data_IF_024831555306
#
_entry.id   IF_024831555306
#
_cell.length_a   1.000
_cell.length_b   1.000
_cell.length_c   1.000
_cell.angle_alpha   90.00
_cell.angle_beta   90.00
_cell.angle_gamma   90.00
#
_symmetry.space_group_name_H-M   'P 1'
#
loop_
_entity.id
_entity.type
_entity.pdbx_description
1 polymer ?
#
# COMPACT_ATOMS: atom_id res chain seq x y z
N UNK A 1 -18.00 14.94 -21.01
CA UNK A 1 -17.30 15.11 -19.70
C UNK A 1 -16.83 17.07 -20.38
N UNK A 2 -15.64 16.93 -21.42
CA UNK A 2 -15.33 17.84 -22.29
C UNK A 2 -16.14 18.95 -22.00
N UNK A 3 -17.19 18.63 -22.95
CA UNK A 3 -18.51 19.67 -23.00
C UNK A 3 -19.03 20.31 -21.77
N UNK A 4 -19.27 19.67 -20.93
CA UNK A 4 -19.05 20.10 -19.63
C UNK A 4 -18.21 20.51 -18.93
N UNK A 5 -16.98 20.61 -19.21
CA UNK A 5 -16.00 21.51 -18.89
C UNK A 5 -15.72 22.37 -19.20
N UNK A 6 -15.92 22.98 -20.98
CA UNK A 6 -15.77 23.99 -21.38
C UNK A 6 -17.42 24.85 -21.11
N UNK A 7 -18.13 24.67 -20.92
CA UNK A 7 -19.63 25.38 -19.93
C UNK A 7 -18.94 25.77 -19.14
N UNK A 8 -18.10 25.24 -18.35
CA UNK A 8 -17.34 26.23 -16.98
C UNK A 8 -16.60 26.74 -17.00
N UNK A 9 -15.90 26.92 -18.71
CA UNK A 9 -14.99 27.84 -19.00
C UNK A 9 -13.34 27.23 -18.54
N UNK A 10 -13.34 25.98 -18.14
CA UNK A 10 -12.35 25.02 -17.63
C UNK A 10 -11.61 24.25 -18.58
N UNK A 11 -10.43 24.97 -19.21
CA UNK A 11 -9.69 24.21 -20.46
C UNK A 11 -9.23 22.62 -19.70
N UNK A 12 -9.89 21.67 -20.54
CA UNK A 12 -9.26 20.19 -19.55
C UNK A 12 -8.05 20.09 -20.41
N UNK A 13 -7.41 21.02 -21.26
CA UNK A 13 -5.78 20.56 -21.21
C UNK A 13 -5.06 21.59 -20.84
N UNK A 14 -5.61 22.38 -19.84
CA UNK A 14 -4.79 23.32 -19.31
C UNK A 14 -4.52 22.85 -17.48
N UNK A 15 -4.03 22.53 -17.08
CA UNK A 15 -3.12 21.64 -15.62
C UNK A 15 -3.86 22.64 -14.56
N UNK A 16 -4.17 23.85 -14.64
CA UNK A 16 -4.10 25.07 -13.62
C UNK A 16 -5.73 24.99 -13.58
N UNK A 17 -6.33 25.39 -14.64
CA UNK A 17 -7.66 25.20 -14.78
C UNK A 17 -8.43 24.11 -13.90
N UNK A 18 -7.86 23.44 -13.73
CA UNK A 18 -8.25 21.67 -13.57
C UNK A 18 -7.97 21.80 -12.43
N UNK A 19 -6.90 21.97 -11.94
CA UNK A 19 -6.43 22.32 -10.01
C UNK A 19 -7.51 22.24 -8.98
N UNK A 20 -8.30 23.42 -9.86
CA UNK A 20 -9.50 23.88 -8.35
C UNK A 20 -10.67 22.52 -8.23
N UNK A 21 -10.72 22.03 -9.60
CA UNK A 21 -11.48 21.11 -9.52
C UNK A 21 -11.31 19.55 -8.73
N UNK A 22 -12.50 19.78 -8.04
CA UNK A 22 -12.55 18.67 -7.45
C UNK A 22 -12.39 17.19 -7.93
N UNK A 23 -12.05 16.20 -7.91
CA UNK A 23 -12.11 14.64 -8.59
C UNK A 23 -12.30 13.49 -8.00
N UNK A 24 -12.96 12.71 -8.56
CA UNK A 24 -12.64 11.31 -8.48
C UNK A 24 -13.96 10.71 -7.01
N UNK A 25 -14.12 11.30 -5.99
CA UNK A 25 -15.34 10.74 -4.89
C UNK A 25 -16.41 10.24 -5.40
N UNK A 26 -16.60 8.96 -4.43
CA UNK A 26 -17.76 8.25 -5.18
C UNK A 26 -18.59 8.42 -4.71
N UNK A 27 -20.10 8.17 -5.75
CA UNK A 27 -20.87 8.37 -5.66
C UNK A 27 -21.57 9.91 -6.02
N UNK A 28 -20.08 11.07 -6.36
CA UNK A 28 -20.53 12.37 -6.41
C UNK A 28 -21.44 12.47 -7.42
N UNK A 29 -21.18 11.97 -8.96
CA UNK A 29 -21.29 12.57 -10.00
C UNK A 29 -23.03 12.52 -10.30
N UNK A 30 -23.71 11.72 -9.40
CA UNK A 30 -25.12 11.70 -9.74
C UNK A 30 -25.58 11.25 -8.79
N UNK A 31 -24.97 10.52 -7.47
CA UNK A 31 -26.02 10.14 -6.34
C UNK A 31 -26.14 10.69 -5.34
N UNK A 32 -24.77 11.67 -4.53
CA UNK A 32 -24.51 12.08 -3.31
C UNK A 32 -25.62 13.52 -3.79
N UNK A 33 -26.19 14.05 -2.43
CA UNK A 33 -26.92 15.04 -2.13
C UNK A 33 -26.35 16.25 -1.68
N UNK A 34 -25.41 15.24 -0.66
CA UNK A 34 -23.96 16.12 0.28
C UNK A 34 -22.82 15.79 0.31
N UNK A 35 -22.01 16.43 0.45
CA UNK A 35 -20.38 15.69 0.40
C UNK A 35 -20.07 16.90 1.46
N UNK A 36 -18.99 15.93 2.22
CA UNK A 36 -17.91 16.59 2.84
C UNK A 36 -16.51 17.04 2.37
N UNK A 37 -16.38 18.10 1.92
CA UNK A 37 -15.38 19.22 1.11
C UNK A 37 -14.42 19.58 1.85
N UNK A 38 -13.24 19.34 1.45
CA UNK A 38 -11.76 19.88 2.22
C UNK A 38 -11.67 21.26 1.53
N UNK A 39 -11.51 21.84 1.99
CA UNK A 39 -11.13 23.47 1.59
C UNK A 39 -10.17 24.07 2.51
N UNK A 40 -9.05 25.03 2.03
CA UNK A 40 -8.57 26.17 2.96
C UNK A 40 -9.54 26.67 3.02
N UNK A 41 -9.11 26.72 4.65
CA UNK A 41 -10.02 27.69 5.63
C UNK A 41 -8.83 29.65 5.24
N UNK A 42 -9.52 30.45 5.03
CA UNK A 42 -8.91 31.76 5.03
C UNK A 42 -9.85 32.96 5.54
N UNK A 43 -9.59 33.24 6.88
CA UNK A 43 -9.87 34.18 7.70
C UNK A 43 -9.23 35.37 7.55
N UNK A 44 -9.84 36.55 7.60
CA UNK A 44 -9.39 37.90 7.08
C UNK A 44 -8.08 38.15 6.24
N UNK A 45 -8.11 37.09 5.20
CA UNK A 45 -6.80 37.25 4.72
C UNK A 45 -5.78 36.32 4.39
N UNK A 46 -5.99 36.13 5.78
CA UNK A 46 -5.29 34.30 6.55
C UNK A 46 -5.59 33.39 6.14
N UNK A 47 -4.31 32.32 5.45
CA UNK A 47 -4.81 30.49 5.24
C UNK A 47 -4.65 30.10 6.74
N UNK A 48 -5.18 28.83 6.70
CA UNK A 48 -5.03 27.96 8.00
C UNK A 48 -4.96 26.80 7.48
N UNK A 49 -4.96 26.81 6.54
CA UNK A 49 -4.97 25.26 5.92
C UNK A 49 -6.20 24.38 5.94
N UNK A 50 -6.09 23.48 5.13
CA UNK A 50 -7.25 22.46 4.99
C UNK A 50 -8.17 22.26 6.06
N UNK A 51 -9.70 22.07 6.03
CA UNK A 51 -10.73 21.83 6.82
C UNK A 51 -12.05 21.52 6.37
N UNK A 52 -12.30 20.60 6.85
CA UNK A 52 -13.61 20.10 6.66
C UNK A 52 -14.75 20.24 6.50
N UNK A 53 -15.73 20.28 5.58
CA UNK A 53 -17.09 21.26 5.44
C UNK A 53 -18.04 20.67 4.88
N UNK A 54 -19.35 20.35 5.71
CA UNK A 54 -20.52 19.49 5.28
C UNK A 54 -21.16 20.27 3.96
N UNK A 55 -21.28 20.27 2.41
CA UNK A 55 -21.75 21.39 1.67
C UNK A 55 -23.29 20.47 1.11
N UNK A 56 -24.66 20.75 1.29
CA UNK A 56 -25.44 20.15 0.70
C UNK A 56 -24.99 20.98 -1.25
N UNK A 57 -25.17 19.86 -1.67
CA UNK A 57 -25.21 19.53 -3.44
C UNK A 57 -26.32 19.89 -4.34
N UNK A 58 -27.41 18.97 -3.79
CA UNK A 58 -28.26 18.88 -4.47
C UNK A 58 -29.78 19.40 -3.74
N UNK A 59 -30.96 19.63 -4.27
CA UNK A 59 -32.06 19.92 -3.81
C UNK A 59 -32.47 18.65 -3.28
N UNK A 60 -33.05 18.12 -2.20
CA UNK A 60 -33.56 16.59 -1.46
C UNK A 60 -34.92 16.57 -1.84
N UNK A 61 -35.52 16.97 -2.74
CA UNK A 61 -36.51 16.57 -3.72
C UNK A 61 -36.60 16.57 -4.96
N UNK A 62 -35.66 17.36 -5.48
CA UNK A 62 -35.61 17.50 -7.86
C UNK A 62 -34.01 16.83 -7.72
N UNK A 63 -33.24 16.66 -6.79
CA UNK A 63 -32.31 16.13 -7.16
C UNK A 63 -31.45 17.02 -7.63
N UNK A 64 -31.50 18.16 -7.96
CA UNK A 64 -31.37 19.30 -9.03
C UNK A 64 -29.66 19.35 -8.37
N UNK A 65 -28.69 19.84 -9.21
CA UNK A 65 -28.05 20.67 -8.67
C UNK A 65 -28.23 22.28 -7.61
N UNK A 66 -27.77 22.51 -6.82
CA UNK A 66 -28.03 23.80 -6.08
C UNK A 66 -27.09 25.13 -6.92
N UNK A 67 -27.87 25.87 -6.73
CA UNK A 67 -27.18 27.39 -7.03
C UNK A 67 -25.78 27.95 -6.64
N UNK A 68 -24.75 27.98 -8.10
CA UNK A 68 -24.15 27.95 -8.08
C UNK A 68 -22.66 26.68 -7.41
N UNK A 69 -23.47 25.31 -8.12
CA UNK A 69 -22.75 24.29 -7.48
C UNK A 69 -22.85 23.45 -8.91
N UNK A 70 -21.76 23.20 -9.43
CA UNK A 70 -21.43 22.36 -10.98
C UNK A 70 -21.16 20.70 -10.25
N UNK A 71 -21.72 19.98 -11.12
CA UNK A 71 -21.85 18.30 -10.74
C UNK A 71 -21.83 17.45 -11.88
N UNK A 72 -20.95 16.50 -11.73
CA UNK A 72 -21.48 15.66 -12.79
C UNK A 72 -20.41 14.27 -12.80
N UNK A 73 -20.39 12.99 -13.81
CA UNK A 73 -19.96 11.97 -13.74
C UNK A 73 -18.34 12.46 -14.14
N UNK A 74 -17.72 11.61 -14.01
CA UNK A 74 -16.18 11.43 -14.63
C UNK A 74 -16.03 10.39 -16.34
N UNK A 75 -17.10 9.72 -16.06
CA UNK A 75 -16.89 9.26 -17.07
C UNK A 75 -16.68 7.52 -16.94
N UNK A 76 -16.61 6.39 -18.21
CA UNK A 76 -15.70 5.18 -18.08
C UNK A 76 -14.03 5.31 -17.24
N UNK A 77 -14.11 4.14 -16.60
CA UNK A 77 -12.88 4.23 -16.00
C UNK A 77 -12.01 2.76 -15.93
N UNK A 78 -11.25 2.52 -15.94
CA UNK A 78 -10.44 0.82 -15.80
C UNK A 78 -11.20 -0.21 -15.47
N UNK A 79 -12.17 0.10 -13.57
CA UNK A 79 -12.75 -0.23 -13.63
C UNK A 79 -14.08 0.20 -12.16
N UNK A 80 -14.43 -0.50 -11.59
CA UNK A 80 -15.75 -0.03 -10.84
C UNK A 80 -16.70 1.12 -11.29
N UNK A 81 -17.10 0.54 -12.92
CA UNK A 81 -17.89 0.83 -13.69
C UNK A 81 -18.92 1.32 -13.25
N UNK A 82 -20.02 0.80 -12.08
CA UNK A 82 -21.23 0.99 -11.23
C UNK A 82 -20.97 2.31 -10.35
N UNK A 83 -20.11 2.98 -9.84
CA UNK A 83 -19.66 3.73 -9.35
C UNK A 83 -19.61 5.07 -9.97
N UNK A 84 -20.28 6.02 -9.63
CA UNK A 84 -20.40 7.43 -10.26
C UNK A 84 -19.73 8.73 -9.65
N UNK A 85 -18.50 7.86 -9.84
CA UNK A 85 -16.91 8.86 -9.48
C UNK A 85 -17.37 10.28 -10.24
N UNK A 86 -17.20 11.45 -9.16
CA UNK A 86 -18.13 12.68 -9.78
C UNK A 86 -16.97 13.80 -9.66
N UNK A 87 -16.85 14.83 -10.76
CA UNK A 87 -16.68 16.28 -10.20
C UNK A 87 -17.35 16.60 -9.79
N UNK A 88 -16.53 17.77 -8.88
CA UNK A 88 -17.35 19.11 -8.33
C UNK A 88 -16.42 20.29 -8.76
N UNK A 89 -16.91 21.87 -8.61
CA UNK A 89 -16.73 22.65 -8.52
C UNK A 89 -17.59 23.38 -7.87
N UNK A 90 -17.31 24.83 -6.98
CA UNK A 90 -18.28 25.79 -6.66
C UNK A 90 -18.20 26.75 -7.30
N UNK A 91 -18.97 27.92 -7.65
CA UNK A 91 -19.07 29.20 -7.78
C UNK A 91 -19.29 30.11 -7.02
N UNK A 92 -18.67 30.80 -5.87
CA UNK A 92 -18.90 31.44 -4.99
C UNK A 92 -20.61 30.93 -3.84
N UNK A 93 -20.18 29.46 -3.66
CA UNK A 93 -21.29 28.62 -2.21
C UNK A 93 -21.09 29.22 -1.49
N UNK A 94 -22.40 29.48 -0.65
CA UNK A 94 -22.45 30.38 1.08
C UNK A 94 -22.93 28.81 1.43
N UNK A 95 -22.41 28.61 2.53
CA UNK A 95 -22.96 27.75 3.53
C UNK A 95 -22.85 28.10 5.34
N UNK A 96 -23.72 27.87 5.78
CA UNK A 96 -23.53 28.31 7.89
C UNK A 96 -22.49 27.70 8.16
N UNK A 97 -21.88 28.73 9.15
CA UNK A 97 -20.76 28.23 9.75
C UNK A 97 -20.17 27.39 10.46
N UNK A 98 -21.21 26.59 10.98
CA UNK A 98 -21.83 25.29 11.84
C UNK A 98 -21.97 24.43 10.32
N UNK A 99 -21.36 24.60 9.05
CA UNK A 99 -21.38 23.13 8.27
C UNK A 99 -19.82 22.93 8.17
N UNK A 100 -19.02 23.73 9.20
CA UNK A 100 -17.38 23.46 9.12
C UNK A 100 -17.71 22.30 10.54
N UNK A 101 -16.94 21.14 10.25
CA UNK A 101 -16.67 20.22 11.10
C UNK A 101 -15.89 20.29 12.39
N UNK A 102 -15.85 21.45 13.37
CA UNK A 102 -15.54 21.65 14.18
C UNK A 102 -15.28 21.11 15.69
N UNK A 103 -15.15 19.78 15.22
CA UNK A 103 -14.72 18.50 16.81
C UNK A 103 -13.28 19.27 17.76
N UNK A 104 -12.10 19.53 16.88
CA UNK A 104 -10.98 19.52 16.55
C UNK A 104 -10.52 21.10 16.70
N UNK A 105 -10.42 21.69 15.22
CA UNK A 105 -10.43 22.95 15.17
C UNK A 105 -11.93 23.93 15.31
N UNK A 106 -11.97 24.94 15.45
CA UNK A 106 -13.20 25.64 15.91
C UNK A 106 -12.82 27.10 14.90
N UNK A 107 -13.85 27.52 14.66
CA UNK A 107 -14.20 29.10 14.10
C UNK A 107 -15.23 29.88 15.20
N UNK A 108 -14.75 30.47 15.80
CA UNK A 108 -16.19 31.72 16.46
C UNK A 108 -16.96 32.41 16.14
N UNK A 109 -18.00 32.95 16.18
CA UNK A 109 -19.56 33.72 15.29
C UNK A 109 -18.10 35.05 15.31
N UNK A 110 -17.63 35.54 15.63
CA UNK A 110 -16.22 36.45 15.51
C UNK A 110 -15.54 36.43 15.00
N UNK A 111 -15.01 35.06 13.77
CA UNK A 111 -14.21 35.12 13.40
C UNK A 111 -12.84 34.29 14.21
N UNK A 112 -12.95 33.83 15.26
CA UNK A 112 -11.60 33.39 16.08
C UNK A 112 -11.45 32.19 16.00
N UNK A 113 -9.58 31.74 14.87
CA UNK A 113 -9.70 30.58 15.30
C UNK A 113 -9.13 29.69 15.93
N UNK A 114 -9.54 28.67 16.69
CA UNK A 114 -9.04 27.85 17.70
C UNK A 114 -8.45 26.46 17.23
N UNK A 115 -7.11 26.56 17.06
CA UNK A 115 -6.22 25.48 16.40
C UNK A 115 -6.52 24.20 16.94
N UNK A 116 -6.59 22.94 16.26
CA UNK A 116 -6.22 21.53 17.02
C UNK A 116 -5.68 21.18 17.98
N UNK A 117 -5.45 20.14 18.61
CA UNK A 117 -4.74 19.71 19.70
C UNK A 117 -3.57 18.95 18.65
N UNK A 118 -4.04 18.61 17.95
CA UNK A 118 -3.02 17.95 16.66
C UNK A 118 -3.29 18.35 15.24
N UNK A 119 -1.75 18.48 14.43
CA UNK A 119 -2.09 19.49 13.31
C UNK A 119 -2.22 18.44 12.19
N UNK A 120 -2.48 16.92 12.43
CA UNK A 120 -2.64 16.09 11.51
C UNK A 120 -3.77 15.38 11.89
N UNK A 121 -4.49 15.66 13.06
CA UNK A 121 -6.14 14.93 13.03
C UNK A 121 -7.00 14.92 11.95
N UNK A 122 -6.72 15.76 11.24
CA UNK A 122 -8.43 15.53 10.16
C UNK A 122 -8.25 14.51 9.19
N UNK A 123 -6.85 13.34 9.60
CA UNK A 123 -6.76 12.44 8.38
C UNK A 123 -7.32 11.17 9.10
N UNK A 124 -7.35 10.91 10.10
CA UNK A 124 -7.60 9.95 10.78
C UNK A 124 -8.64 9.00 9.94
N UNK A 125 -9.78 9.58 9.27
CA UNK A 125 -10.25 8.50 8.22
C UNK A 125 -9.59 7.64 7.42
N UNK A 126 -8.54 8.39 6.82
CA UNK A 126 -7.94 8.06 5.73
C UNK A 126 -7.25 6.86 6.27
N UNK A 127 -6.44 6.83 7.40
CA UNK A 127 -5.81 6.18 8.69
C UNK A 127 -6.65 4.72 8.52
N UNK A 128 -7.73 5.01 8.95
CA UNK A 128 -8.44 3.48 8.82
C UNK A 128 -9.15 3.02 8.24
N UNK A 129 -9.37 3.48 6.80
CA UNK A 129 -9.68 2.92 5.57
C UNK A 129 -8.33 2.22 4.86
N UNK A 130 -7.18 2.75 5.42
CA UNK A 130 -6.07 2.03 4.44
C UNK A 130 -5.86 1.04 5.57
N UNK A 131 -6.07 0.29 6.57
CA UNK A 131 -6.18 -0.52 7.44
C UNK A 131 -6.83 -1.48 6.90
N UNK A 132 -8.45 -0.82 6.69
CA UNK A 132 -8.99 -2.01 6.06
C UNK A 132 -8.83 -2.72 4.84
N UNK A 133 -8.39 -1.99 3.63
CA UNK A 133 -7.63 -2.12 2.53
C UNK A 133 -6.97 -2.98 2.29
N UNK A 134 -5.95 -3.57 3.69
CA UNK A 134 -4.90 -4.80 3.36
C UNK A 134 -5.58 -5.64 3.33
N UNK A 135 -6.54 -5.71 4.61
CA UNK A 135 -7.66 -7.16 4.34
C UNK A 135 -8.68 -7.03 3.04
N UNK A 136 -8.84 -6.17 2.36
CA UNK A 136 -9.88 -6.48 1.12
C UNK A 136 -9.04 -6.91 0.02
N UNK A 137 -7.78 -6.39 -0.18
CA UNK A 137 -6.36 -6.45 -1.01
C UNK A 137 -6.44 -8.09 -0.78
N UNK A 138 -5.94 -8.67 0.19
CA UNK A 138 -5.74 -9.87 0.65
C UNK A 138 -7.28 -10.38 0.06
N UNK A 139 -8.52 -10.53 0.07
CA UNK A 139 -9.24 -11.24 0.05
C UNK A 139 -9.89 -11.05 -2.09
N UNK A 140 -9.35 -10.34 -2.14
CA UNK A 140 -9.06 -9.97 -3.70
C UNK A 140 -7.60 -11.22 -3.97
N UNK A 141 -7.00 -11.05 -4.28
CA UNK A 141 -6.02 -12.09 -4.33
C UNK A 141 -6.12 -13.40 -4.06
N UNK A 142 -6.92 -14.05 -2.63
CA UNK A 142 -7.46 -15.21 -2.49
C UNK A 142 -8.84 -15.58 -3.28
N UNK A 143 -9.63 -14.99 -4.30
CA UNK A 143 -10.65 -15.01 -4.70
C UNK A 143 -10.15 -15.77 -6.01
N UNK A 144 -9.07 -14.65 -6.57
CA UNK A 144 -8.45 -14.74 -7.83
C UNK A 144 -7.63 -15.99 -7.95
N UNK A 145 -6.90 -16.63 -6.72
CA UNK A 145 -6.08 -17.90 -6.00
C UNK A 145 -7.50 -18.71 -6.27
N UNK A 146 -8.18 -18.70 -5.71
CA UNK A 146 -9.01 -19.91 -5.39
C UNK A 146 -9.66 -20.38 -7.01
N UNK A 147 -10.11 -19.65 -7.66
CA UNK A 147 -10.24 -19.56 -9.51
C UNK A 147 -9.56 -20.46 -10.28
N UNK A 148 -7.94 -19.35 -10.00
CA UNK A 148 -6.75 -20.36 -10.86
C UNK A 148 -6.47 -21.90 -10.04
N UNK A 149 -6.83 -21.69 -9.04
CA UNK A 149 -6.06 -23.60 -8.11
C UNK A 149 -7.77 -24.19 -8.57
N UNK A 150 -8.59 -24.16 -8.46
CA UNK A 150 -9.39 -24.60 -8.68
C UNK A 150 -9.75 -25.21 -10.63
N UNK A 151 -9.40 -24.32 -11.53
CA UNK A 151 -9.16 -23.81 -12.79
C UNK A 151 -7.92 -25.14 -12.77
N UNK A 152 -6.73 -25.24 -12.54
CA UNK A 152 -5.66 -25.84 -12.71
C UNK A 152 -5.78 -27.26 -12.39
N UNK A 153 -6.64 -27.46 -11.19
CA UNK A 153 -6.77 -29.03 -10.81
C UNK A 153 -7.58 -30.02 -11.80
N UNK A 154 -8.42 -29.29 -12.53
CA UNK A 154 -9.40 -29.84 -13.53
C UNK A 154 -8.86 -29.37 -15.00
N UNK A 155 -8.37 -28.63 -14.80
CA UNK A 155 -7.39 -28.12 -16.38
C UNK A 155 -6.56 -29.03 -16.84
N UNK A 156 -6.43 -30.34 -17.83
CA UNK A 156 -5.51 -31.01 -18.66
C UNK A 156 -4.58 -30.49 -19.38
N UNK A 157 -3.52 -29.88 -19.90
CA UNK A 157 -2.69 -30.13 -20.80
C UNK A 157 -0.84 -29.99 -20.87
N UNK A 158 -0.35 -30.42 -21.91
CA UNK A 158 0.38 -30.94 -21.43
C UNK A 158 0.63 -32.59 -20.89
N UNK A 159 1.82 -33.73 -20.77
CA UNK A 159 1.91 -34.77 -20.32
C UNK A 159 3.28 -34.45 -19.00
N UNK A 160 3.04 -35.27 -18.16
CA UNK A 160 4.06 -35.45 -17.22
C UNK A 160 4.93 -36.73 -17.75
N UNK A 161 6.35 -36.58 -18.32
CA UNK A 161 7.15 -37.57 -18.28
C UNK A 161 7.47 -38.23 -17.76
N UNK A 162 7.83 -39.52 -16.95
CA UNK A 162 8.87 -39.64 -15.69
C UNK A 162 10.23 -39.22 -16.73
N UNK A 163 10.93 -38.47 -15.44
CA UNK A 163 12.03 -38.41 -15.62
C UNK A 163 12.69 -36.84 -16.25
N UNK A 164 11.23 -36.52 -16.90
CA UNK A 164 11.70 -34.61 -17.82
C UNK A 164 10.76 -34.07 -16.66
N UNK A 165 11.15 -33.14 -16.55
CA UNK A 165 10.67 -31.80 -15.72
C UNK A 165 9.76 -31.27 -17.11
N UNK A 166 8.40 -31.52 -16.99
CA UNK A 166 7.61 -31.05 -18.11
C UNK A 166 7.11 -29.67 -17.96
N UNK A 167 6.53 -29.31 -18.50
CA UNK A 167 6.44 -27.91 -18.77
C UNK A 167 4.78 -27.30 -17.79
N UNK A 168 4.21 -28.83 -17.52
CA UNK A 168 3.07 -28.58 -16.54
C UNK A 168 3.27 -28.23 -15.55
N UNK A 169 4.82 -28.28 -14.25
CA UNK A 169 5.37 -27.91 -13.55
C UNK A 169 6.06 -26.19 -13.16
N UNK A 170 5.54 -25.52 -14.37
CA UNK A 170 5.67 -24.17 -14.19
C UNK A 170 4.36 -23.79 -14.64
N UNK A 171 3.43 -24.33 -15.01
CA UNK A 171 1.77 -23.82 -15.13
C UNK A 171 1.14 -24.07 -13.91
N UNK A 172 1.33 -25.56 -12.83
CA UNK A 172 1.10 -25.75 -11.72
C UNK A 172 2.06 -24.83 -10.62
N UNK A 173 3.51 -24.77 -11.09
CA UNK A 173 4.38 -23.96 -10.28
C UNK A 173 3.94 -22.54 -10.39
N UNK A 174 3.21 -22.11 -11.57
CA UNK A 174 2.91 -20.37 -11.76
C UNK A 174 1.98 -20.49 -10.34
N UNK A 175 0.98 -20.91 -10.24
CA UNK A 175 -0.19 -21.32 -8.95
C UNK A 175 0.37 -21.59 -7.61
N UNK A 176 1.73 -22.21 -7.60
CA UNK A 176 2.44 -22.39 -6.63
C UNK A 176 3.73 -21.58 -6.46
N UNK A 177 4.20 -20.78 -7.19
CA UNK A 177 5.03 -19.42 -7.15
C UNK A 177 3.82 -18.12 -7.16
N UNK A 178 2.61 -18.00 -7.47
CA UNK A 178 1.68 -17.45 -7.23
C UNK A 178 1.59 -16.73 -5.93
N UNK A 179 2.36 -17.00 -4.87
CA UNK A 179 2.14 -16.23 -4.11
C UNK A 179 1.13 -16.98 -2.86
N UNK A 180 1.18 -18.11 -2.39
CA UNK A 180 0.15 -18.82 -1.71
C UNK A 180 1.32 -18.54 -0.51
N UNK A 181 1.64 -18.17 -0.20
CA UNK A 181 2.57 -16.97 1.03
C UNK A 181 1.62 -15.53 1.25
N UNK A 182 1.11 -15.39 0.12
CA UNK A 182 0.39 -13.86 0.22
C UNK A 182 -1.30 -14.31 0.87
N UNK A 183 -1.38 -15.80 0.21
CA UNK A 183 -3.19 -16.23 0.66
C UNK A 183 -3.13 -16.12 1.76
N UNK A 184 -2.83 -15.71 3.24
CA UNK A 184 -2.91 -15.58 4.63
C UNK A 184 -2.93 -14.05 5.03
N UNK A 185 -2.00 -13.39 4.00
CA UNK A 185 -1.92 -12.13 4.40
C UNK A 185 -3.48 -11.17 4.16
N UNK A 186 -4.17 -11.82 3.89
CA UNK A 186 -5.48 -11.61 3.59
C UNK A 186 -7.07 -12.19 4.78
N UNK A 187 -6.75 -13.27 5.14
CA UNK A 187 -7.86 -14.06 5.72
C UNK A 187 -7.52 -14.18 6.98
N UNK A 188 -6.69 -13.31 7.47
CA UNK A 188 -6.35 -13.42 9.35
C UNK A 188 -6.59 -11.90 9.10
N UNK A 189 -8.01 -11.90 9.60
CA UNK A 189 -8.06 -10.56 10.07
C UNK A 189 -7.63 -10.42 11.37
N UNK A 190 -5.86 -9.87 11.38
CA UNK A 190 -5.37 -8.96 12.38
C UNK A 190 -5.96 -7.88 13.00
N UNK A 191 -6.10 -7.42 13.96
CA UNK A 191 -6.00 -6.45 14.50
C UNK A 191 -4.45 -6.07 14.66
N UNK A 192 -3.78 -5.40 13.89
CA UNK A 192 -2.98 -4.82 13.92
C UNK A 192 -2.79 -3.43 14.37
N UNK A 193 -2.32 -2.91 15.44
CA UNK A 193 -2.60 -1.82 16.11
C UNK A 193 -2.25 -0.51 14.92
N UNK A 194 -3.34 0.54 15.06
CA UNK A 194 -3.57 1.83 13.77
C UNK A 194 -2.81 2.40 13.50
N UNK A 195 -1.55 2.51 13.78
CA UNK A 195 -0.38 3.17 13.27
C UNK A 195 0.21 3.24 12.29
N UNK A 196 0.58 1.85 12.36
CA UNK A 196 1.40 1.02 10.99
C UNK A 196 0.88 0.47 9.69
N UNK A 197 -0.47 0.32 9.78
CA UNK A 197 -1.35 -0.56 8.80
C UNK A 197 -1.08 0.12 7.99
N UNK A 198 -1.43 1.80 7.73
CA UNK A 198 -0.75 2.99 6.69
C UNK A 198 0.11 2.44 6.00
N UNK A 199 1.09 2.14 6.06
CA UNK A 199 2.26 1.91 5.84
C UNK A 199 2.98 0.39 5.30
N UNK A 200 1.94 -0.55 5.30
CA UNK A 200 1.70 -1.39 4.44
C UNK A 200 1.18 -1.50 2.99
N UNK A 201 0.27 -0.58 2.95
CA UNK A 201 -0.66 -0.90 2.04
C UNK A 201 0.00 -0.68 0.72
N UNK A 202 1.50 0.20 0.52
CA UNK A 202 1.88 0.47 -1.27
C UNK A 202 2.55 -0.83 -1.58
N UNK A 203 3.10 -1.82 -0.50
CA UNK A 203 3.58 -3.19 -0.98
C UNK A 203 2.25 -4.13 -1.12
N UNK A 204 1.90 -4.39 -0.29
CA UNK A 204 0.58 -5.19 0.04
C UNK A 204 -0.36 -5.02 -1.81
N UNK A 205 -0.84 -4.19 -1.77
CA UNK A 205 -1.74 -3.70 -3.35
C UNK A 205 -0.73 -4.08 -4.24
N UNK A 206 0.16 -3.51 -4.42
CA UNK A 206 1.40 -3.83 -5.34
C UNK A 206 1.61 -5.35 -5.87
N UNK A 207 1.82 -5.93 -4.70
CA UNK A 207 2.05 -7.57 -4.63
C UNK A 207 0.52 -8.18 -5.02
N UNK A 208 -0.80 -7.75 -4.35
CA UNK A 208 -1.85 -8.29 -4.69
C UNK A 208 -2.16 -8.22 -6.49
N UNK A 209 -2.28 -6.71 -6.68
CA UNK A 209 -2.53 -6.81 -8.23
C UNK A 209 -1.24 -7.58 -9.38
N UNK A 210 0.33 -8.07 -9.21
CA UNK A 210 0.90 -8.79 -9.64
C UNK A 210 0.61 -10.28 -8.99
N UNK A 211 -0.10 -10.94 -8.48
CA UNK A 211 -0.90 -12.14 -7.75
C UNK A 211 -1.48 -12.02 -8.59
N UNK A 212 -3.03 -11.62 -8.64
CA UNK A 212 -4.27 -11.74 -9.27
C UNK A 212 -3.60 -11.99 -10.93
N UNK A 213 -2.79 -11.12 -11.61
CA UNK A 213 -2.63 -11.24 -12.86
C UNK A 213 -1.99 -12.15 -13.28
N UNK A 214 -0.82 -12.67 -12.00
CA UNK A 214 -0.17 -14.47 -12.47
C UNK A 214 -1.45 -15.20 -11.94
N UNK A 215 -2.65 -15.32 -11.49
CA UNK A 215 -3.72 -15.85 -11.16
C UNK A 215 -4.34 -16.15 -12.89
N UNK A 216 -4.32 -14.92 -13.28
CA UNK A 216 -5.19 -14.74 -14.52
C UNK A 216 -4.51 -15.50 -15.82
N UNK A 217 -3.36 -15.17 -15.82
CA UNK A 217 -2.29 -15.79 -16.77
C UNK A 217 -2.48 -17.23 -16.52
N UNK A 218 -2.16 -18.05 -15.27
CA UNK A 218 -2.13 -19.33 -14.78
C UNK A 218 -3.66 -20.48 -15.97
N UNK A 219 -4.80 -19.13 -15.98
CA UNK A 219 -5.37 -19.95 -16.05
C UNK A 219 -5.68 -19.58 -17.97
N UNK A 220 -4.57 -19.44 -18.37
CA UNK A 220 -4.70 -19.63 -20.14
C UNK A 220 -5.37 -18.44 -20.75
N UNK A 221 -5.79 -18.66 -21.94
CA UNK A 221 -6.83 -17.71 -22.52
C UNK A 221 -8.23 -17.49 -22.09
N UNK A 222 -8.53 -18.90 -21.28
CA UNK A 222 -10.13 -18.47 -20.66
C UNK A 222 -9.66 -17.45 -19.12
N UNK A 223 -8.84 -17.13 -18.74
CA UNK A 223 -8.25 -16.42 -17.83
C UNK A 223 -8.20 -14.97 -18.57
N UNK A 224 -8.68 -14.97 -19.78
CA UNK A 224 -8.70 -13.45 -20.48
C UNK A 224 -10.06 -13.24 -20.60
N UNK A 225 -11.04 -14.09 -20.66
CA UNK A 225 -12.54 -14.23 -20.42
C UNK A 225 -12.64 -13.31 -19.09
N UNK A 226 -14.34 -13.10 -19.43
CA UNK A 226 -15.23 -12.46 -18.12
C UNK A 226 -15.18 -13.29 -17.47
N UNK A 227 -15.42 -14.99 -18.05
CA UNK A 227 -15.92 -15.76 -17.28
C UNK A 227 -15.14 -16.40 -16.36
N UNK A 228 -14.02 -15.98 -16.51
CA UNK A 228 -12.97 -16.11 -15.23
C UNK A 228 -13.30 -15.46 -14.61
N UNK A 229 -13.87 -14.34 -14.25
CA UNK A 229 -13.70 -13.08 -13.17
C UNK A 229 -12.91 -12.38 -12.85
N UNK A 230 -11.29 -12.97 -13.16
CA UNK A 230 -10.09 -12.64 -12.67
C UNK A 230 -9.90 -11.07 -12.93
N UNK A 231 -10.25 -10.68 -14.65
CA UNK A 231 -9.92 -9.28 -15.33
C UNK A 231 -10.75 -8.01 -14.52
N UNK A 232 -12.15 -8.70 -14.18
CA UNK A 232 -12.66 -7.40 -13.64
C UNK A 232 -11.85 -6.96 -12.20
N UNK A 233 -11.86 -8.43 -11.05
CA UNK A 233 -11.83 -8.61 -10.13
C UNK A 233 -10.08 -7.70 -9.86
N UNK A 234 -8.71 -7.42 -10.96
CA UNK A 234 -8.03 -7.03 -11.08
C UNK A 234 -7.77 -5.12 -10.93
N UNK A 235 -8.98 -5.12 -11.91
CA UNK A 235 -9.48 -3.71 -12.24
C UNK A 235 -9.74 -2.84 -10.92
N UNK A 236 -10.22 -4.02 -10.26
CA UNK A 236 -10.90 -3.44 -8.78
C UNK A 236 -9.71 -2.98 -8.05
N UNK A 237 -9.26 -4.47 -7.98
CA UNK A 237 -7.56 -4.57 -6.77
C UNK A 237 -6.67 -3.42 -7.15
N UNK A 238 -6.41 -3.68 -8.09
CA UNK A 238 -5.08 -2.11 -8.65
C UNK A 238 -5.64 -0.98 -8.33
N UNK A 239 -6.52 -0.06 -8.65
CA UNK A 239 -6.92 0.94 -8.17
C UNK A 239 -6.27 1.01 -6.41
N UNK A 240 -5.99 0.25 -5.40
CA UNK A 240 -5.65 0.26 -4.67
C UNK A 240 -4.28 0.67 -4.72
N UNK A 241 -3.72 0.92 -5.48
CA UNK A 241 -2.29 1.48 -5.66
C UNK A 241 -2.14 2.84 -6.18
N UNK A 242 -3.07 3.51 -5.89
CA UNK A 242 -3.48 4.95 -6.35
C UNK A 242 -4.07 5.68 -5.31
N UNK A 243 -5.71 4.86 -4.82
CA UNK A 243 -6.74 5.58 -4.34
C UNK A 243 -6.02 5.43 -2.51
N UNK A 244 -6.41 6.65 -1.65
CA UNK A 244 -6.03 6.51 -0.04
C UNK A 244 -4.62 6.60 0.19
N UNK A 245 -4.06 7.38 -1.25
CA UNK A 245 -2.46 7.39 -1.01
C UNK A 245 -1.51 6.67 -1.79
N UNK A 246 -0.82 7.46 -2.99
CA UNK A 246 0.02 6.98 -4.14
C UNK A 246 0.99 5.90 -3.81
N UNK A 247 1.36 5.01 -3.94
CA UNK A 247 2.37 3.99 -3.66
C UNK A 247 3.50 4.05 -3.20
N UNK A 248 3.94 4.95 -4.53
CA UNK A 248 5.59 5.61 -3.98
C UNK A 248 5.41 6.85 -3.07
N UNK A 249 4.42 7.31 -3.18
CA UNK A 249 4.34 8.39 -1.70
C UNK A 249 4.30 7.94 -0.85
N UNK A 250 3.18 6.44 -0.03
CA UNK A 250 3.20 6.43 1.01
C UNK A 250 4.51 5.49 1.34
N UNK A 251 5.11 5.19 0.23
CA UNK A 251 6.35 4.69 0.63
C UNK A 251 7.80 5.57 1.04
N UNK A 252 7.55 6.47 0.24
CA UNK A 252 7.93 7.94 0.96
C UNK A 252 8.03 8.55 2.46
N UNK A 253 5.98 7.98 2.72
CA UNK A 253 5.79 8.77 4.30
C UNK A 253 7.05 7.50 5.17
N UNK A 254 6.77 6.27 4.67
CA UNK A 254 7.68 5.15 5.71
C UNK A 254 9.04 5.45 5.90
N UNK A 255 9.25 6.05 4.58
CA UNK A 255 11.18 6.26 4.14
C UNK A 255 11.69 7.26 5.39
N UNK A 256 10.68 8.42 5.62
CA UNK A 256 10.76 9.04 6.75
C UNK A 256 10.95 9.12 8.18
N UNK A 257 9.85 7.53 8.30
CA UNK A 257 10.03 7.39 9.71
C UNK A 257 11.60 6.29 9.72
N UNK A 258 11.80 5.44 9.12
CA UNK A 258 12.75 4.76 8.95
C UNK A 258 14.30 5.43 9.05
N UNK A 259 14.48 6.92 8.23
CA UNK A 259 15.42 7.71 8.21
C UNK A 259 15.72 8.19 9.59
N UNK A 260 14.50 8.52 10.59
CA UNK A 260 14.35 9.03 12.07
C UNK A 260 14.83 7.90 12.79
N UNK A 261 14.73 6.61 12.62
CA UNK A 261 15.05 5.27 13.01
C UNK A 261 16.37 5.34 12.99
N UNK A 262 17.09 5.30 11.69
CA UNK A 262 18.36 5.06 11.61
C UNK A 262 19.44 6.26 12.66
N UNK A 263 18.95 7.30 12.40
CA UNK A 263 19.79 8.88 12.86
C UNK A 263 19.63 8.41 14.58
N UNK A 264 18.36 7.54 14.93
CA UNK A 264 18.38 7.20 16.64
C UNK A 264 19.47 6.31 17.06
N UNK A 265 19.29 5.08 16.16
CA UNK A 265 19.94 3.99 15.88
C UNK A 265 21.46 3.91 16.49
N UNK A 266 22.02 5.40 15.41
CA UNK A 266 23.64 6.10 15.08
C UNK A 266 23.89 6.86 16.06
N UNK A 267 22.91 6.97 17.23
CA UNK A 267 23.32 7.97 18.37
C UNK A 267 22.57 6.87 19.26
N UNK A 268 22.66 5.53 19.26
CA UNK A 268 22.53 4.82 20.30
C UNK A 268 21.75 5.04 21.39
N UNK A 269 20.04 5.67 20.95
CA UNK A 269 19.26 5.76 21.28
C UNK A 269 18.01 4.42 21.19
N UNK A 270 17.48 4.25 22.33
CA UNK A 270 16.46 3.23 22.26
C UNK A 270 15.20 3.25 21.46
N UNK A 271 15.22 1.85 20.48
CA UNK A 271 14.10 2.17 19.37
C UNK A 271 13.18 1.36 19.91
N UNK A 272 11.90 2.25 19.36
CA UNK A 272 10.66 0.94 19.15
C UNK A 272 10.84 -0.51 18.84
N UNK A 273 9.90 -1.32 19.10
CA UNK A 273 10.27 -2.67 18.53
C UNK A 273 9.81 -3.39 17.10
N UNK A 274 9.42 -2.13 16.38
CA UNK A 274 9.01 -2.18 15.20
C UNK A 274 10.59 -2.14 14.10
N UNK A 275 11.45 -1.58 14.65
CA UNK A 275 13.15 -1.13 14.23
C UNK A 275 13.72 -1.22 14.86
N UNK A 276 13.94 -2.28 15.93
CA UNK A 276 14.88 -2.49 16.93
C UNK A 276 16.36 -3.51 16.41
N UNK A 277 15.78 -4.39 15.01
CA UNK A 277 16.28 -4.63 14.44
C UNK A 277 17.86 -4.24 13.89
N UNK A 278 17.49 -2.51 13.80
CA UNK A 278 19.06 -1.57 13.31
C UNK A 278 19.77 -1.81 13.85
N UNK A 279 19.44 -2.00 15.11
CA UNK A 279 20.84 -1.87 16.41
C UNK A 279 21.21 -3.27 17.04
N UNK A 280 20.34 -4.70 16.42
CA UNK A 280 20.52 -5.45 16.54
C UNK A 280 21.81 -6.14 16.32
N UNK A 281 22.73 -7.38 16.96
CA UNK A 281 23.81 -7.92 16.35
C UNK A 281 23.71 -8.36 15.04
N UNK A 282 23.86 -8.49 13.64
CA UNK A 282 23.58 -9.40 12.46
C UNK A 282 24.81 -10.27 12.49
N UNK A 283 24.33 -11.78 12.30
CA UNK A 283 25.21 -13.41 12.53
C UNK A 283 26.07 -12.84 11.07
N UNK A 284 27.43 -12.86 10.75
CA UNK A 284 28.08 -12.98 9.92
C UNK A 284 27.60 -13.72 8.58
N UNK A 285 27.25 -15.22 8.77
CA UNK A 285 27.29 -16.16 8.44
C UNK A 285 25.53 -16.72 8.16
N UNK A 286 24.58 -17.02 7.74
CA UNK A 286 23.50 -17.39 7.69
C UNK A 286 23.61 -19.17 7.93
N UNK A 287 22.64 -19.27 9.00
CA UNK A 287 22.25 -20.84 9.33
C UNK A 287 21.06 -21.22 8.88
N UNK A 288 20.65 -20.72 8.24
CA UNK A 288 19.13 -21.27 7.32
C UNK A 288 19.43 -22.43 6.72
N UNK A 289 20.54 -23.48 6.31
CA UNK A 289 20.65 -24.22 6.15
C UNK A 289 20.69 -25.50 7.32
N UNK A 290 20.89 -24.73 7.98
CA UNK A 290 21.26 -25.60 9.23
C UNK A 290 20.35 -25.77 10.42
N UNK A 291 18.64 -25.60 9.94
CA UNK A 291 17.77 -25.05 11.28
C UNK A 291 16.55 -26.99 10.88
N UNK A 292 16.50 -27.29 12.50
CA UNK A 292 15.52 -28.36 12.54
C UNK A 292 14.14 -27.66 10.98
N UNK A 293 13.09 -28.74 11.13
CA UNK A 293 11.98 -28.34 10.18
C UNK A 293 10.98 -27.96 11.64
N UNK A 294 10.82 -26.81 10.63
CA UNK A 294 9.72 -25.60 11.39
C UNK A 294 10.79 -24.71 12.22
N UNK A 295 11.64 -25.02 12.28
CA UNK A 295 12.38 -23.43 12.84
C UNK A 295 12.95 -22.35 11.85
N UNK A 296 12.07 -20.96 11.87
CA UNK A 296 12.27 -20.15 11.29
C UNK A 296 13.21 -19.08 11.75
N UNK A 297 14.12 -19.13 12.83
CA UNK A 297 14.51 -18.06 13.28
C UNK A 297 15.79 -17.64 12.63
N UNK A 298 16.42 -18.61 11.78
CA UNK A 298 17.41 -17.98 11.30
C UNK A 298 16.94 -17.27 9.76
N UNK A 299 15.83 -17.75 9.16
CA UNK A 299 15.10 -17.17 8.12
C UNK A 299 14.42 -15.66 8.44
N UNK A 300 13.99 -15.57 9.60
CA UNK A 300 13.61 -14.03 10.92
C UNK A 300 14.86 -12.89 10.88
N UNK A 301 16.33 -13.74 10.73
CA UNK A 301 17.32 -12.75 11.30
C UNK A 301 17.79 -12.14 9.75
N UNK A 302 17.30 -13.06 8.65
CA UNK A 302 17.44 -12.53 7.51
C UNK A 302 16.77 -12.00 7.18
N UNK A 303 15.56 -11.81 7.05
CA UNK A 303 14.99 -10.84 6.64
C UNK A 303 15.40 -9.58 7.60
N UNK A 304 15.50 -9.71 8.60
CA UNK A 304 15.97 -8.27 10.00
C UNK A 304 17.54 -7.81 9.22
N UNK A 305 18.20 -8.33 8.57
CA UNK A 305 19.70 -8.45 8.43
C UNK A 305 19.66 -7.33 6.80
N UNK A 306 18.95 -8.37 5.77
CA UNK A 306 18.13 -7.17 4.46
C UNK A 306 17.82 -6.20 5.18
N UNK A 307 16.83 -5.94 5.89
CA UNK A 307 16.00 -4.39 5.92
C UNK A 307 17.43 -3.26 7.04
N UNK A 308 18.11 -4.06 7.64
CA UNK A 308 19.16 -3.46 8.31
C UNK A 308 20.18 -2.70 7.24
N UNK A 309 20.26 -3.41 6.26
CA UNK A 309 21.64 -3.10 5.08
C UNK A 309 20.95 -2.09 4.49
N UNK A 310 19.73 -2.39 3.54
CA UNK A 310 19.23 -1.32 2.91
C UNK A 310 19.11 0.15 3.47
N UNK A 311 18.19 -0.10 4.77
CA UNK A 311 17.92 1.20 5.70
C UNK A 311 19.17 2.26 5.62
N UNK A 312 20.88 1.50 6.21
CA UNK A 312 21.38 1.94 6.70
C UNK A 312 22.19 2.67 5.70
N UNK A 313 22.36 1.68 4.28
CA UNK A 313 22.48 2.29 2.66
C UNK A 313 21.74 3.56 2.59
N UNK A 314 20.55 3.20 2.84
CA UNK A 314 20.14 4.72 2.46
C UNK A 314 20.21 5.71 2.68
N UNK A 315 20.35 5.55 4.30
CA UNK A 315 21.31 6.26 5.23
C UNK A 315 22.03 6.87 5.18
N UNK A 316 23.15 6.32 4.97
CA UNK A 316 24.24 7.15 4.96
C UNK A 316 25.06 7.31 3.10
N UNK A 317 24.31 7.27 2.27
CA UNK A 317 24.02 8.03 1.10
C UNK A 317 22.79 9.44 1.43
N UNK A 318 22.09 9.60 2.20
CA UNK A 318 21.38 10.23 2.73
C UNK A 318 22.81 11.37 3.40
N UNK A 319 23.40 11.33 4.29
CA UNK A 319 23.82 11.56 5.09
C UNK A 319 25.46 12.36 3.98
N UNK A 320 25.97 11.59 3.01
CA UNK A 320 27.11 11.58 2.04
C UNK A 320 26.53 13.19 1.15
N UNK A 321 25.27 13.10 0.46
CA UNK A 321 24.56 13.96 -0.23
C UNK A 321 24.37 14.84 0.49
N UNK A 322 23.61 15.06 1.90
CA UNK A 322 23.42 16.49 2.36
C UNK A 322 25.11 16.84 3.06
N UNK A 323 26.19 16.10 2.92
CA UNK A 323 27.79 16.66 3.06
C UNK A 323 28.65 17.30 2.05
N UNK A 324 27.88 16.77 0.52
CA UNK A 324 27.75 17.68 -0.32
C UNK A 324 27.14 18.81 -0.73
N UNK A 325 26.83 19.25 0.24
CA UNK A 325 26.04 20.77 0.24
C UNK A 325 24.83 20.73 -0.22
N UNK A 326 24.04 19.56 -0.92
CA UNK A 326 23.00 19.59 -1.32
C UNK A 326 21.98 19.97 -0.53
N UNK A 327 20.49 20.83 -0.57
CA UNK A 327 19.62 20.99 0.58
C UNK A 327 18.75 19.77 0.77
N UNK A 328 18.30 19.80 1.81
CA UNK A 328 17.91 18.13 2.32
C UNK A 328 16.44 18.19 1.28
N UNK A 329 15.77 18.81 0.52
CA UNK A 329 14.70 18.21 -0.22
C UNK A 329 15.95 17.46 -1.69
N UNK A 330 16.62 18.25 -2.06
CA UNK A 330 17.33 17.89 -3.29
C UNK A 330 17.59 16.53 -3.09
N UNK A 331 18.39 16.66 -1.89
CA UNK A 331 19.22 15.34 -1.36
C UNK A 331 18.39 14.13 -0.94
N UNK A 332 16.96 14.35 -0.49
CA UNK A 332 15.72 13.16 -0.05
C UNK A 332 15.08 12.91 -1.70
N UNK A 333 15.31 13.79 -2.85
CA UNK A 333 14.82 13.35 -4.10
C UNK A 333 16.09 12.51 -4.85
N UNK A 334 17.15 12.99 -4.58
CA UNK A 334 18.40 12.30 -4.56
C UNK A 334 18.44 10.80 -4.16
N UNK A 335 17.76 10.63 -3.54
CA UNK A 335 17.92 9.20 -2.77
C UNK A 335 16.46 8.61 -2.45
N UNK A 336 15.86 9.22 -3.64
CA UNK A 336 13.95 8.71 -3.03
C UNK A 336 14.30 6.95 -3.61
N UNK A 337 15.07 6.67 -4.31
CA UNK A 337 14.78 5.37 -5.00
C UNK A 337 15.05 4.31 -3.99
N UNK A 338 16.41 4.65 -3.35
CA UNK A 338 16.89 4.13 -2.11
C UNK A 338 16.16 3.92 -1.03
N UNK A 339 15.09 5.31 -0.69
CA UNK A 339 14.31 5.08 0.71
C UNK A 339 13.13 4.01 0.16
N UNK A 340 12.78 4.20 -1.07
CA UNK A 340 11.57 3.66 -1.68
C UNK A 340 12.00 1.50 -1.33
N UNK A 341 13.38 1.57 -1.78
CA UNK A 341 13.82 -0.09 -1.69
C UNK A 341 13.97 0.05 0.26
N UNK A 342 14.57 0.77 0.84
CA UNK A 342 14.54 0.27 2.35
C UNK A 342 13.20 0.22 2.77
N UNK A 343 12.33 1.25 2.81
CA UNK A 343 10.55 1.17 2.97
C UNK A 343 10.30 -0.19 2.18
N UNK A 344 10.24 -0.87 1.14
CA UNK A 344 9.73 -1.88 0.60
C UNK A 344 10.18 -3.14 1.58
N UNK A 345 11.88 -3.09 1.66
CA UNK A 345 12.29 -4.88 2.54
C UNK A 345 12.29 -4.55 3.80
N UNK A 346 11.89 -3.16 4.47
CA UNK A 346 11.38 -3.21 6.17
C UNK A 346 9.69 -3.89 5.95
N UNK A 347 9.07 -3.50 4.47
CA UNK A 347 7.84 -3.89 4.85
C UNK A 347 7.88 -5.28 5.16
N UNK A 348 8.45 -5.97 3.99
CA UNK A 348 8.75 -7.60 3.84
C UNK A 348 9.08 -8.23 5.30
N UNK A 349 10.21 -7.71 6.05
CA UNK A 349 10.41 -8.32 7.18
C UNK A 349 9.58 -8.06 7.87
N UNK A 350 8.56 -6.92 8.23
CA UNK A 350 7.55 -6.66 9.12
C UNK A 350 6.36 -7.82 8.62
N UNK A 351 6.04 -8.55 7.67
CA UNK A 351 4.93 -9.37 7.66
C UNK A 351 5.33 -10.33 7.90
N UNK A 352 6.84 -10.87 7.50
CA UNK A 352 7.91 -12.25 7.47
C UNK A 352 6.90 -12.79 9.17
N UNK A 353 7.56 -11.73 9.82
CA UNK A 353 7.76 -11.67 11.67
C UNK A 353 6.36 -11.87 11.88
N UNK A 354 5.75 -11.11 11.49
CA UNK A 354 3.52 -10.75 11.59
C UNK A 354 3.32 -12.39 11.56
N UNK A 355 3.58 -13.22 10.40
CA UNK A 355 3.06 -14.59 9.46
C UNK A 355 3.26 -14.99 10.58
N UNK A 356 4.80 -15.57 11.13
CA UNK A 356 5.01 -16.30 11.90
C UNK A 356 5.07 -16.33 13.27
N UNK A 357 4.63 -14.90 13.75
CA UNK A 357 3.80 -15.00 15.28
C UNK A 357 2.59 -15.38 15.29
N UNK A 358 1.55 -15.42 14.23
CA UNK A 358 0.28 -15.42 14.01
C UNK A 358 0.05 -17.36 13.67
N UNK A 359 0.99 -17.97 12.90
CA UNK A 359 1.14 -19.56 12.74
C UNK A 359 1.65 -19.97 13.98
N UNK A 360 2.36 -19.32 14.84
CA UNK A 360 2.42 -19.67 16.15
C UNK A 360 1.34 -20.04 17.57
N UNK A 361 0.14 -18.63 16.98
CA UNK A 361 -0.57 -18.50 17.83
C UNK A 361 -1.80 -19.24 17.43
N UNK A 362 -1.71 -20.09 16.17
CA UNK A 362 -2.95 -21.03 15.69
C UNK A 362 -3.04 -21.80 16.52
N UNK A 363 -4.23 -22.44 17.75
CA UNK A 363 -4.50 -23.53 18.53
C UNK A 363 -4.98 -24.70 17.92
N UNK A 364 -5.23 -24.99 16.61
CA UNK A 364 -5.54 -26.01 15.65
C UNK A 364 -4.80 -26.62 14.96
N UNK A 365 -4.05 -27.75 15.49
CA UNK A 365 -3.07 -29.13 14.73
C UNK A 365 -2.64 -28.55 13.62
N UNK A 366 -3.84 -29.60 12.63
CA UNK A 366 -3.54 -29.75 11.33
C UNK A 366 -3.57 -28.31 10.49
N UNK A 367 -4.52 -27.36 11.09
CA UNK A 367 -4.07 -26.17 10.48
C UNK A 367 -2.87 -25.75 10.53
N UNK A 368 -2.09 -25.56 11.88
CA UNK A 368 -1.22 -24.55 11.79
C UNK A 368 0.12 -25.18 11.28
N UNK A 369 -0.08 -27.09 10.84
CA UNK A 369 0.83 -27.52 10.08
C UNK A 369 0.96 -27.42 8.54
N UNK A 370 -0.31 -27.31 7.84
CA UNK A 370 -0.25 -26.77 7.36
C UNK A 370 0.12 -24.89 7.07
N UNK A 371 -0.06 -24.35 7.77
CA UNK A 371 0.32 -23.10 8.17
C UNK A 371 1.74 -22.64 8.17
N UNK A 372 2.27 -23.58 8.81
CA UNK A 372 4.13 -23.77 8.54
C UNK A 372 4.58 -24.40 7.26
N UNK A 373 3.69 -25.19 6.33
CA UNK A 373 4.09 -25.20 5.15
C UNK A 373 3.92 -24.37 4.30
N UNK A 374 3.28 -23.15 4.41
CA UNK A 374 3.12 -22.07 3.82
C UNK A 374 3.93 -21.29 4.30
N UNK A 375 4.36 -21.11 5.47
CA UNK A 375 5.08 -19.93 6.25
C UNK A 375 6.82 -20.39 5.26
N UNK A 376 7.23 -21.98 4.69
CA UNK A 376 8.34 -22.01 4.87
C UNK A 376 8.51 -21.68 3.12
N UNK A 377 7.68 -21.85 2.65
CA UNK A 377 7.56 -21.41 0.68
C UNK A 377 7.26 -19.64 0.89
N UNK A 378 6.97 -19.24 1.59
CA UNK A 378 6.58 -18.00 2.04
C UNK A 378 7.93 -17.12 1.92
N UNK A 379 9.03 -18.00 3.24
CA UNK A 379 9.93 -17.33 3.88
C UNK A 379 10.94 -17.64 2.78
N UNK A 380 10.92 -18.45 1.84
CA UNK A 380 12.43 -19.22 1.12
C UNK A 380 12.11 -18.20 -0.03
N UNK A 381 10.61 -18.05 -0.79
CA UNK A 381 10.51 -17.27 -2.20
C UNK A 381 11.06 -15.92 -1.74
N UNK A 382 10.53 -15.37 -0.57
CA UNK A 382 10.93 -13.95 -0.33
C UNK A 382 12.38 -13.24 -0.23
N UNK A 383 13.03 -14.59 0.38
CA UNK A 383 14.15 -14.05 0.59
C UNK A 383 15.02 -14.46 -0.67
N UNK A 384 14.83 -15.29 -1.88
CA UNK A 384 15.34 -15.60 -2.77
C UNK A 384 14.56 -14.38 -4.15
N UNK A 385 13.54 -13.60 -3.51
CA UNK A 385 13.72 -12.15 -4.46
C UNK A 385 13.86 -11.29 -4.17
N UNK A 386 14.42 -11.37 -2.68
CA UNK A 386 15.59 -10.50 -2.11
C UNK A 386 16.60 -11.00 -1.99
N UNK A 387 17.39 -11.58 -2.83
CA UNK A 387 18.97 -12.31 -2.22
C UNK A 387 19.72 -11.17 -2.94
N UNK A 388 19.80 -10.46 -3.76
CA UNK A 388 20.22 -9.30 -3.89
C UNK A 388 21.02 -8.25 -2.65
N UNK A 389 20.17 -8.11 -1.88
CA UNK A 389 19.93 -7.34 -0.13
C UNK A 389 20.88 -8.30 0.42
N UNK A 390 20.54 -9.18 0.69
CA UNK A 390 21.97 -10.28 1.51
C UNK A 390 22.97 -10.61 0.65
N UNK A 391 23.13 -10.70 -0.58
CA UNK A 391 24.63 -10.81 -1.32
C UNK A 391 25.33 -9.57 -1.37
N UNK A 392 24.62 -8.55 -0.82
CA UNK A 392 25.35 -7.13 -1.28
C UNK A 392 26.55 -7.46 -0.33
N UNK A 393 27.99 -7.28 -0.76
CA UNK A 393 29.45 -7.09 -0.44
C UNK A 393 29.45 -5.76 0.07
N UNK A 394 29.45 -5.13 1.45
CA UNK A 394 29.77 -4.31 1.22
C UNK A 394 31.45 -4.25 2.04
N UNK A 395 32.05 -2.98 1.49
CA UNK A 395 33.79 -3.07 1.88
C UNK A 395 34.36 -3.73 2.97
N UNK A 396 33.39 -4.21 3.98
CA UNK A 396 33.99 -4.35 5.51
C UNK A 396 33.26 -5.88 5.71
N UNK A 397 32.18 -6.55 4.60
CA UNK A 397 31.51 -8.02 4.80
C UNK A 397 32.20 -8.93 4.38
N UNK A 398 32.65 -9.95 5.08
CA UNK A 398 33.10 -11.20 4.14
C UNK A 398 31.78 -12.12 3.71
N UNK A 399 31.97 -12.51 2.72
CA UNK A 399 31.06 -13.76 1.95
C UNK A 399 29.88 -14.21 2.85
N UNK A 400 29.09 -14.63 2.23
CA UNK A 400 27.58 -15.32 2.72
C UNK A 400 27.68 -16.94 1.99
N UNK A 401 28.34 -17.09 0.84
CA UNK A 401 28.39 -18.45 0.20
C UNK A 401 29.92 -18.70 0.17
N UNK A 402 30.60 -19.33 0.82
CA UNK A 402 31.37 -20.23 0.67
C UNK A 402 31.11 -21.65 0.49
N UNK A 403 30.94 -22.29 -0.64
CA UNK A 403 30.93 -23.57 -0.85
C UNK A 403 32.24 -24.12 -0.55
N UNK A 404 32.34 -24.59 0.86
CA UNK A 404 33.55 -25.17 1.74
C UNK A 404 33.99 -26.49 0.50
N UNK A 405 34.44 -26.93 -0.50
CA UNK A 405 35.08 -28.01 -0.96
C UNK A 405 35.87 -29.10 -0.24
#
# INVERSE_FOLDING_TARGET
MFSKLNELGVDPTDPADMAHLTRWPGNLGKSANHAVVVACLIIDGKNFGPHNFIVPLRDPETHMPLKGITVGDIGPKMATGPIDNGFLSFDHCRIPRNNMLMKHARVTPDGKYARPPHAKIGYSAMVHVRAYMISDQGRFLAQALTTAIRYSAVRRQGEIKPGVLSLLAVFHGGVAKGRLGEFERSTIAMPLKEDFEERLKAVVTHLVGQGIEQARMSCGGHGYSKASNIPDLYGVAIGGCTYEGENMVMLQQLARYLMRAAEAAQKGQSLGRLVDYLVEHSDKHSTIDRQAYYDYSAHLKAFDKAAKLQVMKAYERMRALTAQGLSKEDAWNANAVEWNRAARVHTRQYIAHKFHEHVNSVSDGPCREVLQDLLYLHFNYELLDMAYYLLEVTPNSTYICSYDR
#
